data_IF_482967092173
#
_entry.id   IF_482967092173
#
_cell.length_a   1.000
_cell.length_b   1.000
_cell.length_c   1.000
_cell.angle_alpha   90.00
_cell.angle_beta   90.00
_cell.angle_gamma   90.00
#
_symmetry.space_group_name_H-M   'P 1'
#
loop_
_entity.id
_entity.type
_entity.pdbx_description
1 polymer ?
#
# COMPACT_ATOMS: atom_id res chain seq x y z
N UNK A 1 9.60 -5.56 16.00
CA UNK A 1 7.74 -5.52 16.25
C UNK A 1 7.32 -5.80 17.28
N UNK A 2 6.11 -4.64 17.54
CA UNK A 2 5.53 -5.40 18.13
C UNK A 2 4.31 -6.02 17.97
N UNK A 3 3.46 -7.04 18.35
CA UNK A 3 2.57 -7.97 17.71
C UNK A 3 1.16 -6.72 17.44
N UNK A 4 1.01 -5.65 18.14
CA UNK A 4 -0.23 -4.46 17.77
C UNK A 4 0.52 -4.08 16.66
N UNK A 5 1.70 -3.23 15.88
CA UNK A 5 2.59 -2.95 14.70
C UNK A 5 1.66 -3.63 13.70
N UNK A 6 1.91 -4.90 13.83
CA UNK A 6 1.83 -5.57 12.67
C UNK A 6 0.58 -5.88 12.20
N UNK A 7 -0.52 -6.10 13.23
CA UNK A 7 -1.94 -5.93 12.90
C UNK A 7 -2.81 -4.92 12.56
N UNK A 8 -2.01 -3.71 12.78
CA UNK A 8 -2.52 -2.12 12.75
C UNK A 8 -2.12 -2.23 11.01
N UNK A 9 -0.85 -2.44 10.82
CA UNK A 9 -0.66 -2.90 9.11
C UNK A 9 -1.29 -3.27 8.52
N UNK A 10 -1.54 -4.71 8.13
CA UNK A 10 -2.40 -5.28 8.03
C UNK A 10 -3.62 -5.05 7.74
N UNK A 11 -4.41 -4.82 8.95
CA UNK A 11 -5.62 -3.99 9.26
C UNK A 11 -5.73 -2.66 7.82
N UNK A 12 -4.78 -1.78 7.98
CA UNK A 12 -4.38 -0.58 7.18
C UNK A 12 -4.57 -1.29 5.75
N UNK A 13 -3.78 -2.13 5.50
CA UNK A 13 -3.89 -2.45 3.90
C UNK A 13 -4.94 -3.58 3.43
N UNK A 14 -5.43 -4.19 4.47
CA UNK A 14 -6.82 -4.73 4.12
C UNK A 14 -8.10 -3.49 3.35
N UNK A 15 -8.16 -2.78 4.32
CA UNK A 15 -8.95 -1.22 4.37
C UNK A 15 -8.25 -0.37 2.86
N UNK A 16 -7.43 -0.28 2.93
CA UNK A 16 -6.87 0.82 1.73
C UNK A 16 -7.14 -0.33 0.16
N UNK A 17 -6.52 -1.44 0.09
CA UNK A 17 -7.55 -2.16 -0.87
C UNK A 17 -8.64 -2.55 -1.45
N UNK A 18 -9.49 -2.67 -0.06
CA UNK A 18 -10.67 -3.02 0.12
C UNK A 18 -11.09 -4.66 0.01
N UNK A 19 -10.30 -5.38 0.47
CA UNK A 19 -10.10 -7.16 0.67
C UNK A 19 -11.14 -7.27 2.09
N UNK A 20 -11.51 -8.27 1.74
CA UNK A 20 -12.02 -8.98 2.92
C UNK A 20 -10.81 -9.76 3.72
N UNK A 21 -11.42 -9.97 5.10
CA UNK A 21 -10.79 -10.27 6.57
C UNK A 21 -9.89 -11.59 6.02
N UNK A 22 -10.76 -13.01 5.02
CA UNK A 22 -10.59 -13.88 4.60
C UNK A 22 -9.28 -13.83 3.47
N UNK A 23 -8.60 -12.63 3.32
CA UNK A 23 -7.87 -12.46 2.17
C UNK A 23 -6.27 -12.30 2.88
N UNK A 24 -6.53 -12.08 4.14
CA UNK A 24 -5.38 -11.69 5.09
C UNK A 24 -4.70 -12.77 5.07
N UNK A 25 -4.22 -13.82 4.77
CA UNK A 25 -3.34 -15.06 4.50
C UNK A 25 -2.28 -14.22 3.85
N UNK A 26 -2.91 -14.11 2.96
CA UNK A 26 -2.66 -14.07 1.55
C UNK A 26 -1.68 -12.68 1.40
N UNK A 27 -2.26 -11.91 2.25
CA UNK A 27 -1.00 -10.76 2.29
C UNK A 27 -0.29 -10.71 2.95
N UNK A 28 -0.41 -11.71 4.18
CA UNK A 28 0.92 -12.03 5.20
C UNK A 28 1.81 -12.63 3.98
N UNK A 29 1.02 -13.89 3.61
CA UNK A 29 2.35 -14.67 2.86
C UNK A 29 3.07 -13.92 1.35
N UNK A 30 2.55 -12.68 1.04
CA UNK A 30 3.19 -12.00 -0.38
C UNK A 30 4.34 -11.12 0.64
N UNK A 31 4.37 -10.29 1.94
CA UNK A 31 4.27 -9.62 2.65
C UNK A 31 5.69 -10.51 3.25
N UNK A 32 5.70 -11.69 3.72
CA UNK A 32 6.64 -12.56 4.67
C UNK A 32 7.68 -13.14 3.30
N UNK A 33 7.26 -13.26 2.23
CA UNK A 33 8.01 -14.07 1.59
C UNK A 33 9.07 -12.80 0.25
N UNK A 34 8.48 -11.96 0.22
CA UNK A 34 9.20 -11.13 -0.36
C UNK A 34 10.12 -10.33 1.06
N UNK A 35 9.87 -10.47 2.56
CA UNK A 35 10.60 -9.82 3.47
C UNK A 35 12.04 -10.92 3.51
N UNK A 36 11.97 -12.26 2.97
CA UNK A 36 12.91 -13.10 3.25
C UNK A 36 14.12 -13.12 1.92
N UNK A 37 13.23 -12.85 0.88
CA UNK A 37 14.16 -12.96 -0.14
C UNK A 37 14.56 -11.25 -1.19
N UNK A 38 14.32 -10.44 -0.89
CA UNK A 38 14.49 -8.83 -0.98
C UNK A 38 14.68 -7.95 -0.01
N UNK A 39 15.46 -6.82 -0.11
CA UNK A 39 16.20 -6.19 1.33
C UNK A 39 14.73 -5.01 1.80
N UNK A 40 13.98 -5.82 1.82
CA UNK A 40 12.69 -5.34 2.84
C UNK A 40 12.42 -6.15 4.50
N UNK A 41 12.12 -5.61 5.36
CA UNK A 41 11.49 -6.74 5.78
C UNK A 41 9.75 -6.12 6.46
N UNK A 42 9.07 -6.91 7.01
CA UNK A 42 7.79 -7.05 7.21
C UNK A 42 6.98 -5.52 7.49
N UNK A 43 8.30 -5.23 8.52
CA UNK A 43 7.93 -3.59 9.51
C UNK A 43 7.20 -2.52 8.46
N UNK A 44 8.60 -2.87 7.54
CA UNK A 44 9.11 -1.50 6.33
C UNK A 44 8.01 -1.57 5.84
N UNK A 45 7.43 -2.88 4.92
CA UNK A 45 6.39 -3.12 4.03
C UNK A 45 5.10 -2.65 4.79
N UNK A 46 4.76 -2.57 5.79
CA UNK A 46 3.88 -2.85 6.39
C UNK A 46 3.47 -1.51 6.72
N UNK A 47 4.67 -0.48 6.96
CA UNK A 47 4.55 0.93 7.03
C UNK A 47 4.23 1.93 6.08
N UNK A 48 4.81 1.06 4.60
CA UNK A 48 5.07 1.62 3.66
C UNK A 48 3.46 1.60 2.77
N UNK A 49 2.95 0.05 3.14
CA UNK A 49 1.53 0.03 2.60
C UNK A 49 0.61 1.12 3.25
N UNK A 50 0.44 1.17 5.02
CA UNK A 50 -0.40 1.53 5.58
C UNK A 50 -0.94 2.77 5.12
N UNK A 51 0.49 3.65 4.44
CA UNK A 51 0.34 5.11 3.85
C UNK A 51 -0.13 5.25 2.32
N UNK A 52 -0.10 3.91 1.67
CA UNK A 52 0.27 4.20 -0.21
C UNK A 52 -1.13 3.19 -0.67
N UNK A 53 -1.58 2.17 0.47
CA UNK A 53 -2.59 1.09 -0.08
C UNK A 53 -3.63 1.77 -0.57
N UNK A 54 -4.25 2.49 -0.30
CA UNK A 54 -5.92 3.35 -0.53
C UNK A 54 -5.40 3.82 -1.73
N UNK A 55 -4.34 4.78 -2.43
CA UNK A 55 -4.14 5.02 -3.38
C UNK A 55 -3.81 4.41 -4.85
N UNK A 56 -3.00 3.40 -4.24
CA UNK A 56 -2.92 2.57 -4.98
C UNK A 56 -3.88 1.37 -5.70
N UNK A 57 -5.05 1.11 -4.63
CA UNK A 57 -5.73 0.51 -5.36
C UNK A 57 -6.97 1.83 -5.60
N UNK A 58 -7.39 3.24 -5.63
CA UNK A 58 -7.85 4.01 -6.23
C UNK A 58 -6.93 4.07 -7.45
N UNK A 59 -5.84 4.13 -8.14
CA UNK A 59 -5.52 3.88 -8.89
C UNK A 59 -5.00 2.59 -9.82
N UNK A 60 -6.44 1.49 -9.35
CA UNK A 60 -6.22 0.08 -9.37
C UNK A 60 -5.33 -0.79 -9.89
N UNK A 61 -4.10 -0.33 -8.92
CA UNK A 61 -3.08 -0.83 -8.81
C UNK A 61 -3.31 -2.71 -7.89
N UNK A 62 -2.73 -3.12 -8.08
CA UNK A 62 -3.14 -4.73 -7.76
C UNK A 62 -2.02 -5.01 -5.87
N UNK A 63 -2.28 -5.33 -5.11
CA UNK A 63 -1.22 -5.39 -3.80
C UNK A 63 0.22 -6.15 -4.29
N UNK A 64 0.26 -7.19 -5.08
CA UNK A 64 1.79 -7.38 -5.44
C UNK A 64 2.73 -6.52 -6.31
N UNK A 65 1.84 -5.85 -7.37
CA UNK A 65 2.31 -4.48 -8.32
C UNK A 65 3.02 -3.35 -6.96
N UNK A 66 1.74 -3.31 -6.27
CA UNK A 66 2.33 -1.86 -4.91
C UNK A 66 3.31 -2.83 -3.79
N UNK A 67 3.61 -4.14 -3.51
CA UNK A 67 4.40 -4.33 -2.85
C UNK A 67 5.77 -4.28 -3.65
N UNK A 68 6.18 -4.89 -4.72
CA UNK A 68 6.92 -4.70 -5.66
C UNK A 68 7.42 -3.60 -6.10
N UNK A 69 6.57 -2.61 -6.08
CA UNK A 69 7.11 -0.80 -6.35
C UNK A 69 7.35 -0.31 -5.06
N UNK A 70 6.92 -1.23 -3.96
CA UNK A 70 7.80 -0.58 -2.02
C UNK A 70 9.02 -1.12 -2.30
N UNK A 71 8.90 -2.66 -2.56
CA UNK A 71 10.56 -3.02 -2.21
C UNK A 71 11.48 -2.44 -3.14
N UNK A 72 11.40 -2.46 -4.45
CA UNK A 72 12.31 -1.16 -5.40
C UNK A 72 12.38 0.04 -5.37
N UNK A 73 11.63 0.85 -4.21
CA UNK A 73 11.82 2.22 -3.68
C UNK A 73 12.72 1.81 -2.56
N UNK A 74 12.43 1.08 -1.42
CA UNK A 74 12.93 0.82 -0.45
C UNK A 74 14.30 0.66 -0.24
N UNK A 75 15.08 -0.68 -1.16
CA UNK A 75 15.87 -0.89 -1.56
C UNK A 75 17.28 0.16 -1.30
N UNK A 76 17.18 1.31 -1.83
CA UNK A 76 18.23 2.72 -2.10
C UNK A 76 17.65 3.33 -0.55
N UNK A 77 16.23 3.72 -0.63
CA UNK A 77 16.01 5.07 -0.16
C UNK A 77 15.69 4.26 1.31
N UNK A 78 15.45 3.16 1.84
CA UNK A 78 15.92 2.91 3.37
C UNK A 78 14.78 3.36 4.52
N UNK A 79 14.06 4.03 4.21
CA UNK A 79 13.20 4.99 4.50
C UNK A 79 11.28 4.48 4.29
N UNK A 80 10.84 3.63 4.94
CA UNK A 80 9.27 2.97 4.92
C UNK A 80 8.30 4.24 4.71
N UNK A 81 8.83 5.17 5.54
CA UNK A 81 7.62 6.32 5.70
C UNK A 81 7.69 7.08 4.13
N UNK A 82 8.51 7.82 3.96
CA UNK A 82 9.02 8.36 2.75
C UNK A 82 8.78 7.65 1.59
N UNK A 83 8.78 6.12 1.29
CA UNK A 83 8.47 5.28 0.09
C UNK A 83 6.90 5.29 0.05
N UNK A 84 6.27 5.41 1.23
CA UNK A 84 4.60 4.88 1.10
C UNK A 84 4.28 6.58 0.51
N UNK A 85 4.65 7.85 1.34
CA UNK A 85 4.16 8.85 1.12
C UNK A 85 4.47 9.17 -0.45
N UNK A 86 5.76 9.00 -0.69
CA UNK A 86 6.19 9.03 -2.19
C UNK A 86 5.16 8.61 -2.93
N UNK A 87 4.65 7.17 -2.87
CA UNK A 87 3.58 6.46 -3.67
C UNK A 87 2.37 6.79 -3.83
N UNK A 88 1.74 7.43 -2.64
CA UNK A 88 0.54 7.96 -2.52
C UNK A 88 0.96 9.10 -3.28
N UNK A 89 2.00 9.96 -3.31
CA UNK A 89 1.58 11.50 -4.28
C UNK A 89 1.99 10.80 -5.93
N UNK A 90 2.26 9.73 -6.17
CA UNK A 90 3.00 10.05 -7.60
C UNK A 90 1.57 8.82 -8.22
N UNK A 91 1.26 8.07 -7.51
CA UNK A 91 -0.12 7.25 -7.80
C UNK A 91 -1.04 8.16 -8.46
N UNK A 92 -1.18 9.44 -7.16
CA UNK A 92 -2.97 10.16 -7.72
C UNK A 92 -2.05 11.06 -9.27
N UNK A 93 -0.72 11.14 -9.04
CA UNK A 93 -0.33 12.65 -10.50
C UNK A 93 -0.46 11.34 -11.73
N UNK A 94 -0.07 9.97 -11.99
CA UNK A 94 0.39 9.47 -12.76
C UNK A 94 -1.61 9.12 -13.19
N UNK A 95 -2.58 9.15 -12.57
CA UNK A 95 -4.11 9.04 -12.58
C UNK A 95 -4.55 11.23 -13.39
N UNK A 96 -3.80 11.68 -13.89
CA UNK A 96 -3.73 12.83 -14.42
C UNK A 96 -3.55 13.09 -16.01
N UNK A 97 -4.75 13.53 -16.76
CA UNK A 97 -4.03 13.47 -18.47
C UNK A 97 -2.67 14.80 -18.31
N UNK A 98 -2.63 16.02 -17.09
CA UNK A 98 -1.72 16.92 -17.70
C UNK A 98 -0.32 15.73 -17.15
N UNK A 99 -0.44 14.65 -16.27
CA UNK A 99 1.10 13.84 -16.24
C UNK A 99 1.44 13.13 -17.45
N UNK A 100 0.35 12.73 -18.17
CA UNK A 100 -0.19 11.45 -19.32
C UNK A 100 0.40 12.75 -20.76
N UNK A 101 0.27 13.48 -20.69
CA UNK A 101 0.68 14.42 -21.97
C UNK A 101 1.90 14.56 -21.82
N UNK A 102 2.54 15.44 -20.76
CA UNK A 102 4.19 16.05 -20.50
C UNK A 102 4.89 14.83 -20.72
N UNK A 103 4.85 13.12 -20.18
CA UNK A 103 5.47 12.13 -20.26
C UNK A 103 5.43 11.52 -21.72
N UNK A 104 4.23 12.00 -22.37
CA UNK A 104 4.26 11.53 -23.86
C UNK A 104 4.33 12.57 -24.31
N UNK A 105 4.85 13.66 -24.34
CA UNK A 105 5.80 14.59 -24.84
C UNK A 105 7.20 14.65 -25.01
N UNK A 106 7.65 14.20 -23.43
CA UNK A 106 8.82 13.84 -23.14
C UNK A 106 9.68 13.01 -23.87
N UNK A 107 9.07 12.30 -23.99
CA UNK A 107 9.89 10.28 -24.08
C UNK A 107 8.71 9.75 -25.21
N UNK A 108 7.57 10.14 -25.77
CA UNK A 108 6.64 9.43 -26.44
C UNK A 108 6.24 8.20 -25.51
N UNK A 109 6.25 7.98 -24.49
CA UNK A 109 5.64 6.92 -23.50
C UNK A 109 4.19 7.45 -23.50
N UNK A 110 3.26 6.70 -23.91
CA UNK A 110 1.64 7.08 -23.92
C UNK A 110 1.40 5.93 -22.29
N UNK A 111 0.53 6.69 -21.16
CA UNK A 111 0.50 6.12 -19.49
C UNK A 111 -0.97 5.32 -20.38
N UNK A 112 -1.87 5.43 -21.03
CA UNK A 112 -3.14 4.96 -21.25
C UNK A 112 -3.01 3.35 -21.53
N UNK A 113 -3.90 2.78 -21.57
CA UNK A 113 -4.13 1.19 -21.91
C UNK A 113 -4.58 1.55 -23.24
N UNK A 114 -4.35 0.45 -24.45
CA UNK A 114 -4.39 -0.03 -25.51
C UNK A 114 -5.74 0.82 -26.05
N UNK A 115 -7.10 0.49 -25.01
CA UNK A 115 -8.22 0.78 -25.66
C UNK A 115 -8.30 1.93 -25.67
N UNK A 116 -7.58 3.04 -24.62
CA UNK A 116 -7.74 4.37 -24.33
C UNK A 116 -8.58 5.07 -23.84
N UNK A 117 -9.25 3.50 -22.91
CA UNK A 117 -10.43 4.39 -21.91
C UNK A 117 -9.64 4.44 -20.18
N UNK A 118 -8.71 4.00 -19.82
CA UNK A 118 -7.76 4.37 -18.45
C UNK A 118 -6.70 4.12 -18.47
N UNK A 119 -6.02 4.37 -17.38
CA UNK A 119 -4.02 4.51 -17.67
C UNK A 119 -3.85 3.09 -17.13
N UNK A 120 -2.11 2.38 -17.46
CA UNK A 120 -1.88 1.30 -17.30
C UNK A 120 -1.73 1.34 -15.86
N UNK A 121 -1.55 0.17 -15.50
CA UNK A 121 -1.10 -0.04 -13.96
C UNK A 121 0.20 0.57 -13.99
N UNK A 122 0.33 0.98 -12.78
CA UNK A 122 1.44 2.07 -12.51
C UNK A 122 2.72 1.53 -12.28
N UNK A 123 2.78 -0.54 -11.82
CA UNK A 123 3.95 -1.10 -12.18
C UNK A 123 4.14 -1.00 -13.63
N UNK A 124 3.50 -1.16 -14.21
CA UNK A 124 3.92 -1.32 -16.05
C UNK A 124 4.67 -0.12 -16.21
N UNK A 125 4.15 1.62 -15.42
CA UNK A 125 4.18 2.34 -16.25
C UNK A 125 5.52 3.09 -15.53
N UNK A 126 6.21 2.63 -14.31
CA UNK A 126 7.21 2.56 -13.92
C UNK A 126 8.22 1.91 -14.01
N UNK A 127 7.94 0.84 -14.70
CA UNK A 127 9.37 -0.40 -15.33
C UNK A 127 9.36 0.12 -16.59
N UNK A 128 8.31 0.38 -17.28
CA UNK A 128 8.32 0.30 -18.66
C UNK A 128 9.37 1.81 -18.82
N UNK A 129 9.19 3.16 -18.28
CA UNK A 129 9.95 4.26 -18.24
C UNK A 129 11.75 3.55 -17.66
N UNK A 130 11.67 3.33 -16.50
CA UNK A 130 12.76 2.73 -15.64
C UNK A 130 13.71 1.67 -16.67
N UNK A 131 13.23 0.90 -17.42
CA UNK A 131 14.04 0.24 -18.71
C UNK A 131 15.08 1.29 -19.38
N UNK A 132 14.65 1.95 -19.61
CA UNK A 132 15.13 3.53 -20.29
C UNK A 132 15.76 4.41 -19.52
N UNK A 133 15.50 4.89 -18.01
CA UNK A 133 15.79 5.70 -17.55
C UNK A 133 16.84 6.24 -17.38
N UNK A 134 18.12 5.44 -17.28
CA UNK A 134 19.02 5.98 -17.24
C UNK A 134 19.85 6.42 -18.33
N UNK A 135 19.57 6.11 -19.73
CA UNK A 135 20.07 6.44 -21.19
C UNK A 135 19.14 7.99 -21.37
N UNK A 136 18.32 8.33 -20.47
CA UNK A 136 17.51 9.82 -21.24
C UNK A 136 18.50 10.43 -20.35
N UNK A 137 18.87 12.03 -21.39
CA UNK A 137 19.23 12.92 -21.22
C UNK A 137 18.84 13.34 -19.40
N UNK A 138 20.16 14.22 -18.99
CA UNK A 138 19.95 14.44 -17.09
C UNK A 138 18.60 15.59 -17.39
N UNK A 139 18.07 16.70 -18.47
CA UNK A 139 17.11 17.26 -18.43
C UNK A 139 15.85 16.58 -18.38
N UNK A 140 15.96 15.45 -19.12
CA UNK A 140 14.72 14.55 -19.48
C UNK A 140 14.23 14.08 -18.04
N UNK A 141 15.37 13.20 -17.55
CA UNK A 141 15.54 12.54 -16.23
C UNK A 141 14.62 13.54 -15.39
N UNK A 142 15.14 14.75 -15.10
CA UNK A 142 14.75 15.27 -14.12
C UNK A 142 13.58 16.12 -14.26
N UNK A 143 13.04 16.41 -15.36
CA UNK A 143 11.71 16.62 -15.92
C UNK A 143 10.67 15.64 -15.47
N UNK A 144 10.68 14.04 -16.14
CA UNK A 144 10.38 13.18 -15.91
C UNK A 144 9.74 12.97 -14.50
N UNK A 145 11.34 12.80 -13.10
CA UNK A 145 11.08 13.16 -11.74
C UNK A 145 10.05 14.47 -11.01
N UNK A 146 10.23 15.59 -12.05
CA UNK A 146 9.18 16.34 -11.80
C UNK A 146 7.83 16.04 -11.95
N UNK A 147 7.65 15.69 -13.06
CA UNK A 147 6.02 15.50 -13.24
C UNK A 147 5.37 14.23 -12.60
N UNK A 148 6.30 13.34 -12.40
CA UNK A 148 5.68 11.83 -11.83
C UNK A 148 5.48 12.03 -10.94
N UNK A 149 6.38 12.47 -9.72
CA UNK A 149 6.65 12.58 -8.34
C UNK A 149 6.71 14.14 -7.92
N UNK A 150 6.82 15.29 -8.62
CA UNK A 150 7.06 16.56 -7.86
C UNK A 150 8.66 16.48 -7.25
N UNK A 151 8.94 17.83 -7.15
CA UNK A 151 10.39 18.26 -6.74
C UNK A 151 10.80 17.72 -5.35
N UNK A 152 10.04 17.47 -4.12
CA UNK A 152 9.99 15.89 -3.25
C UNK A 152 10.07 15.20 -3.07
N UNK A 153 9.72 14.44 -3.87
CA UNK A 153 9.69 12.85 -3.98
C UNK A 153 10.56 12.77 -5.33
N UNK A 154 11.26 13.57 -6.19
CA UNK A 154 12.20 13.08 -7.31
C UNK A 154 13.40 12.47 -7.01
N UNK A 155 13.40 12.14 -5.49
CA UNK A 155 14.94 11.08 -5.15
C UNK A 155 14.14 9.78 -4.92
N UNK A 156 13.29 9.58 -4.56
CA UNK A 156 12.74 8.38 -4.22
C UNK A 156 12.03 7.78 -5.37
N UNK A 157 11.64 8.56 -6.45
CA UNK A 157 11.00 7.84 -7.36
C UNK A 157 12.47 7.84 -8.22
N UNK A 158 12.89 8.14 -8.50
CA UNK A 158 14.80 7.69 -8.73
C UNK A 158 15.11 6.61 -8.52
N UNK A 159 15.10 6.38 -7.17
CA UNK A 159 15.16 5.04 -7.10
C UNK A 159 14.28 4.11 -7.51
N UNK A 160 13.00 3.99 -7.32
CA UNK A 160 12.29 3.32 -8.09
C UNK A 160 12.45 2.80 -9.60
N UNK A 161 12.83 4.13 -10.72
CA UNK A 161 13.08 3.93 -11.51
C UNK A 161 14.21 3.70 -12.31
N UNK A 162 15.32 3.41 -11.50
CA UNK A 162 16.44 2.62 -11.43
C UNK A 162 16.50 1.25 -11.03
N UNK A 163 15.68 0.54 -10.23
CA UNK A 163 15.49 -0.57 -9.79
C UNK A 163 14.15 -1.30 -10.44
N UNK A 164 14.18 -1.21 -11.52
CA UNK A 164 13.19 -2.02 -12.61
C UNK A 164 13.01 -3.27 -12.51
N UNK A 165 14.54 -4.18 -12.79
CA UNK A 165 14.39 -5.01 -12.25
C UNK A 165 14.28 -6.00 -10.67
N UNK A 166 14.74 -4.81 -9.98
CA UNK A 166 14.27 -5.71 -8.38
C UNK A 166 12.86 -5.58 -8.11
N UNK A 167 12.18 -4.37 -8.71
CA UNK A 167 10.46 -4.26 -8.98
C UNK A 167 9.32 -5.67 -9.76
N UNK A 168 10.56 -5.51 -10.38
CA UNK A 168 9.85 -7.00 -11.23
C UNK A 168 10.04 -8.32 -10.86
N UNK A 169 11.05 -8.52 -10.07
CA UNK A 169 11.49 -9.47 -9.25
C UNK A 169 10.70 -9.94 -8.04
N UNK A 170 10.38 -8.60 -7.31
CA UNK A 170 9.47 -8.78 -5.70
C UNK A 170 8.27 -8.64 -6.40
N UNK A 171 7.49 -8.74 -7.61
CA UNK A 171 6.12 -8.64 -8.05
C UNK A 171 6.04 -10.03 -8.28
N UNK A 172 7.10 -11.13 -8.82
CA UNK A 172 7.38 -12.26 -9.18
C UNK A 172 6.90 -13.25 -7.45
N UNK A 173 8.11 -12.65 -7.29
CA UNK A 173 7.71 -13.53 -5.32
C UNK A 173 6.57 -13.28 -4.58
N UNK A 174 6.48 -11.83 -4.94
CA UNK A 174 5.01 -11.36 -4.13
C UNK A 174 3.32 -12.04 -4.93
N UNK A 175 3.45 -12.32 -6.36
CA UNK A 175 2.43 -12.79 -6.80
C UNK A 175 2.16 -14.21 -7.31
N UNK A 176 3.15 -15.08 -7.53
CA UNK A 176 3.70 -16.40 -7.70
C UNK A 176 4.06 -17.41 -6.56
N UNK A 177 4.95 -16.92 -5.76
CA UNK A 177 5.89 -17.07 -4.84
C UNK A 177 5.36 -17.59 -3.35
N UNK A 178 4.47 -16.37 -3.21
CA UNK A 178 4.16 -16.68 -1.90
C UNK A 178 3.31 -17.91 -0.96
N UNK A 179 2.34 -18.06 -1.67
CA UNK A 179 1.31 -19.06 -1.44
C UNK A 179 2.30 -20.10 -0.08
N UNK A 180 1.47 -19.75 1.16
CA UNK A 180 1.41 -20.61 2.42
C UNK A 180 3.02 -20.49 3.17
N UNK A 181 3.64 -19.29 2.46
CA UNK A 181 4.71 -18.99 3.32
C UNK A 181 5.13 -18.60 4.45
N UNK A 182 4.13 -18.19 4.98
CA UNK A 182 3.84 -17.56 6.38
C UNK A 182 3.46 -18.81 7.22
N UNK A 183 2.75 -19.75 6.65
CA UNK A 183 2.21 -21.00 7.58
C UNK A 183 3.24 -22.25 7.85
N UNK A 184 4.23 -21.91 6.47
CA UNK A 184 5.25 -22.98 6.46
C UNK A 184 6.63 -22.33 7.41
N UNK A 185 6.25 -21.41 8.01
CA UNK A 185 7.59 -20.45 9.06
C UNK A 185 7.53 -20.37 10.00
N UNK A 186 5.82 -20.46 10.63
CA UNK A 186 5.50 -19.97 11.73
C UNK A 186 3.88 -20.42 12.13
N UNK A 187 3.45 -21.64 12.82
CA UNK A 187 2.19 -22.39 12.99
C UNK A 187 1.74 -21.35 13.98
N UNK A 188 2.36 -21.07 15.22
CA UNK A 188 1.96 -19.53 15.96
C UNK A 188 1.48 -18.38 15.55
N UNK A 189 2.13 -17.78 13.86
CA UNK A 189 2.07 -16.80 13.73
C UNK A 189 0.46 -16.39 12.92
N UNK A 190 -0.30 -17.95 12.49
CA UNK A 190 -1.62 -17.98 11.47
C UNK A 190 -2.66 -18.07 12.64
N UNK A 191 -2.31 -18.53 13.71
CA UNK A 191 -3.33 -18.36 15.51
C UNK A 191 -3.58 -17.10 15.44
N UNK A 192 -2.47 -16.23 15.69
CA UNK A 192 -2.91 -15.62 15.97
C UNK A 192 -3.05 -14.38 15.15
N UNK A 193 -2.77 -14.22 13.70
CA UNK A 193 -3.72 -13.88 12.61
C UNK A 193 -5.02 -14.01 12.27
N UNK A 194 -5.61 -15.30 12.69
CA UNK A 194 -6.60 -15.92 12.69
C UNK A 194 -8.01 -15.24 13.88
N UNK A 195 -6.89 -15.46 15.36
CA UNK A 195 -7.56 -14.41 16.46
C UNK A 195 -8.05 -12.94 15.90
N UNK A 196 -7.38 -12.78 15.45
CA UNK A 196 -6.91 -10.88 15.26
C UNK A 196 -8.34 -10.70 14.19
N UNK A 197 -8.12 -11.57 13.28
CA UNK A 197 -9.47 -11.67 12.10
C UNK A 197 -10.74 -11.56 12.50
N UNK A 198 -11.10 -12.77 13.70
CA UNK A 198 -11.76 -13.22 14.00
C UNK A 198 -12.57 -11.78 14.62
N UNK A 199 -11.82 -11.23 15.28
CA UNK A 199 -12.28 -9.99 16.11
C UNK A 199 -12.67 -9.02 15.27
N UNK A 200 -12.08 -8.99 13.99
CA UNK A 200 -12.15 -7.97 13.46
C UNK A 200 -13.71 -8.64 12.20
N UNK A 201 -13.76 -9.61 12.23
CA UNK A 201 -15.22 -9.40 11.85
C UNK A 201 -16.17 -9.79 12.84
N UNK A 202 -16.17 -9.56 13.68
CA UNK A 202 -17.02 -9.64 14.38
C UNK A 202 -17.26 -7.76 14.89
N UNK A 203 -16.04 -6.44 14.82
CA UNK A 203 -16.15 -5.52 14.48
C UNK A 203 -16.91 -5.17 13.37
N UNK A 204 -16.54 -5.93 12.23
CA UNK A 204 -16.92 -5.10 10.99
C UNK A 204 -18.60 -5.68 10.93
N UNK A 205 -18.57 -6.83 11.72
CA UNK A 205 -20.44 -7.07 11.80
C UNK A 205 -21.50 -5.68 12.42
N UNK A 206 -20.53 -5.64 13.28
CA UNK A 206 -21.26 -4.57 14.39
C UNK A 206 -21.10 -3.09 13.44
N UNK A 207 -20.37 -2.67 13.18
CA UNK A 207 -20.07 -1.66 12.02
C UNK A 207 -20.96 -1.36 10.86
N UNK A 208 -21.11 -2.41 9.81
CA UNK A 208 -22.06 -3.08 9.08
C UNK A 208 -23.67 -2.21 9.35
N UNK A 209 -23.84 -3.38 10.99
CA UNK A 209 -25.24 -3.11 11.34
C UNK A 209 -25.09 -1.94 11.64
N UNK A 210 -24.62 -0.80 12.12
CA UNK A 210 -24.91 0.44 12.14
C UNK A 210 -24.68 1.09 10.99
N UNK A 211 -23.44 0.81 10.19
CA UNK A 211 -23.95 2.03 9.19
C UNK A 211 -24.94 1.78 7.70
N UNK A 212 -25.99 0.20 8.09
CA UNK A 212 -26.94 0.84 7.26
C UNK A 212 -27.79 1.02 7.97
N UNK A 213 -27.84 1.25 9.00
CA UNK A 213 -29.19 1.93 9.82
C UNK A 213 -29.17 3.64 9.84
N UNK A 214 -27.98 4.03 9.12
CA UNK A 214 -27.90 5.82 8.89
C UNK A 214 -28.21 6.39 7.87
N UNK A 215 -28.46 7.60 7.22
CA UNK A 215 -28.56 8.60 6.23
C UNK A 215 -27.28 9.01 5.46
N UNK A 216 -25.95 8.58 6.19
CA UNK A 216 -25.01 8.45 5.28
C UNK A 216 -24.88 7.71 3.71
N UNK A 217 -25.70 6.42 3.94
CA UNK A 217 -25.61 6.19 2.42
C UNK A 217 -26.49 6.92 0.88
N UNK A 218 -26.83 7.72 1.40
CA UNK A 218 -27.85 8.76 0.68
C UNK A 218 -26.97 10.22 0.12
N UNK A 219 -26.37 10.30 0.76
CA UNK A 219 -25.38 11.84 0.76
C UNK A 219 -23.85 11.26 -0.40
N UNK A 220 -23.92 10.60 -0.86
CA UNK A 220 -22.80 9.85 -1.76
C UNK A 220 -23.10 9.73 -2.96
N UNK A 221 -24.02 10.34 -3.46
CA UNK A 221 -24.70 10.46 -5.20
C UNK A 221 -24.36 11.58 -5.68
N UNK A 222 -23.95 12.61 -4.61
CA UNK A 222 -23.69 14.17 -4.90
C UNK A 222 -22.76 14.49 -4.81
N UNK A 223 -21.14 14.60 -5.57
CA UNK A 223 -20.74 15.98 -5.79
C UNK A 223 -19.19 16.04 -4.92
N UNK A 224 -17.93 15.86 -5.49
CA UNK A 224 -16.91 16.52 -6.28
C UNK A 224 -15.54 16.88 -4.84
N UNK A 225 -16.23 16.45 -3.68
CA UNK A 225 -15.37 16.88 -3.06
C UNK A 225 -15.10 16.06 -1.56
N UNK A 226 -14.85 14.80 -1.64
CA UNK A 226 -15.13 13.72 -1.07
C UNK A 226 -14.16 13.00 -0.20
N UNK A 227 -12.87 12.62 -1.07
CA UNK A 227 -12.06 12.05 -0.55
C UNK A 227 -11.16 12.75 0.64
N UNK A 228 -10.99 13.70 1.31
CA UNK A 228 -10.35 14.00 2.52
C UNK A 228 -11.15 13.88 3.36
N UNK A 229 -12.35 14.88 3.17
CA UNK A 229 -13.72 14.51 4.63
C UNK A 229 -14.01 12.93 4.96
N UNK A 230 -13.47 11.94 4.09
CA UNK A 230 -14.35 10.85 4.12
C UNK A 230 -13.20 9.95 4.71
N UNK A 231 -11.42 10.30 4.61
CA UNK A 231 -10.62 9.75 5.37
C UNK A 231 -10.31 10.59 6.58
N UNK A 232 -10.83 11.99 6.87
CA UNK A 232 -11.33 12.55 8.21
C UNK A 232 -11.97 12.13 9.56
N UNK A 233 -13.52 11.86 8.73
CA UNK A 233 -14.73 11.47 9.26
C UNK A 233 -14.40 9.18 9.24
N UNK A 234 -13.59 8.83 8.77
CA UNK A 234 -13.17 8.01 9.14
C UNK A 234 -11.91 7.20 10.54
N UNK A 235 -11.16 8.59 10.85
CA UNK A 235 -10.12 8.74 11.42
C UNK A 235 -11.06 9.48 12.90
N UNK A 236 -11.99 9.71 12.62
CA UNK A 236 -12.83 10.19 13.97
C UNK A 236 -13.81 9.01 14.84
N UNK A 237 -14.00 7.67 13.65
CA UNK A 237 -15.02 6.58 13.93
C UNK A 237 -13.58 5.70 14.72
N UNK A 238 -12.42 6.10 13.97
CA UNK A 238 -11.79 5.42 15.06
C UNK A 238 -11.63 5.51 16.22
N UNK A 239 -11.56 7.17 16.03
CA UNK A 239 -11.59 7.66 17.43
C UNK A 239 -12.63 7.84 18.46
N UNK A 240 -13.53 7.24 18.02
CA UNK A 240 -15.11 7.17 18.77
C UNK A 240 -15.33 6.04 19.22
N UNK A 241 -14.51 4.55 19.21
CA UNK A 241 -14.64 3.65 20.32
C UNK A 241 -13.95 3.90 21.23
N UNK A 242 -13.86 4.42 22.55
CA UNK A 242 -13.31 4.39 23.42
C UNK A 242 -12.87 2.91 24.59
N UNK A 243 -13.27 1.69 23.66
CA UNK A 243 -13.54 0.76 24.92
C UNK A 243 -12.76 -0.46 24.42
N UNK A 244 -11.73 -0.92 23.79
CA UNK A 244 -11.02 -1.82 23.38
C UNK A 244 -9.44 -2.05 23.67
N UNK A 245 -8.66 -0.60 24.49
CA UNK A 245 -7.25 -0.43 24.33
C UNK A 245 -6.92 -1.30 25.97
N UNK A 246 -7.36 -1.69 26.75
CA UNK A 246 -7.18 -1.98 27.93
C UNK A 246 -7.45 -3.38 28.51
N UNK A 247 -6.67 -4.29 27.24
CA UNK A 247 -7.20 -5.87 27.25
C UNK A 247 -5.59 -6.53 27.57
N UNK A 248 -4.58 -6.05 26.95
CA UNK A 248 -3.08 -6.67 27.04
C UNK A 248 -1.89 -5.80 27.71
N UNK A 249 -3.17 -4.85 28.85
CA UNK A 249 -1.62 -3.95 29.51
C UNK A 249 -1.75 -4.92 30.91
N UNK A 250 -2.43 -5.66 31.46
CA UNK A 250 -3.29 -6.44 32.68
C UNK A 250 -2.21 -7.84 32.40
N UNK A 251 -1.63 -8.55 31.68
CA UNK A 251 -1.37 -9.61 31.90
C UNK A 251 0.35 -9.92 31.86
N UNK A 252 1.06 -8.82 32.02
CA UNK A 252 2.32 -9.12 32.28
C UNK A 252 2.83 -8.30 33.32
N UNK A 253 1.80 -7.53 34.31
CA UNK A 253 2.00 -6.78 35.97
C UNK A 253 2.12 -7.75 36.58
N UNK A 254 2.15 -8.81 36.70
CA UNK A 254 1.56 -10.12 37.88
C UNK A 254 2.56 -10.83 37.81
N UNK A 255 3.45 -10.71 37.24
CA UNK A 255 4.11 -12.56 37.27
C UNK A 255 6.28 -11.88 37.80
N UNK A 256 5.84 -10.45 38.06
CA UNK A 256 7.24 -10.47 39.36
C UNK A 256 7.00 -9.89 40.59
N UNK A 257 6.00 -10.26 41.50
CA UNK A 257 5.93 -10.64 42.51
C UNK A 257 5.46 -11.73 43.50
N UNK A 258 7.00 -11.97 43.83
CA UNK A 258 7.45 -12.83 45.01
C UNK A 258 8.45 -12.47 45.35
#
# INVERSE_FOLDING_TARGET
MTQESASENLISTLQGFKLKAKDAGSIVDRINEVSNTQPINTSQLGEALKRSASSFNAAHTDLSSAIALITGTFSVTQDASRTGNMWKTVSMRLRSEDTRDKILDLIGYDIMNKQGTGYKDIMKIITDIGDNFSGYSDKTQAKLLDVMGGKNNGNALAAALNNSDLIKQAYNTAEFGSEGSAEKELSNYQKSIEYHIGQMKASFQELSTTAVSSDVFKGFVDGGTTAINVLTKFISVANGVPAVLTAIGAVKAFKNLD
#
